data_IF_825209278180
#
_entry.id   IF_825209278180
#
_cell.length_a   1.000
_cell.length_b   1.000
_cell.length_c   1.000
_cell.angle_alpha   90.00
_cell.angle_beta   90.00
_cell.angle_gamma   90.00
#
_symmetry.space_group_name_H-M   'P 1'
#
loop_
_entity.id
_entity.type
_entity.pdbx_description
1 polymer ?
#
# COMPACT_ATOMS: atom_id res chain seq x y z
N UNK A 1 25.53 -33.92 -41.57
CA UNK A 1 25.04 -33.84 -42.91
C UNK A 1 23.98 -32.88 -43.06
N UNK A 2 24.51 -32.00 -44.18
CA UNK A 2 23.90 -30.94 -44.43
C UNK A 2 22.58 -31.32 -45.68
N UNK A 3 21.43 -31.05 -45.08
CA UNK A 3 20.22 -30.87 -45.89
C UNK A 3 20.22 -29.93 -46.62
N UNK A 4 19.48 -29.85 -48.13
CA UNK A 4 19.78 -29.53 -48.93
C UNK A 4 19.28 -27.95 -49.19
N UNK A 5 19.91 -27.06 -50.23
CA UNK A 5 19.57 -25.70 -50.44
C UNK A 5 18.15 -25.59 -50.14
N UNK A 6 18.13 -24.33 -49.39
CA UNK A 6 17.37 -23.92 -48.72
C UNK A 6 16.68 -22.36 -49.34
N UNK A 7 15.41 -22.59 -50.14
CA UNK A 7 15.29 -21.31 -50.93
C UNK A 7 15.05 -19.82 -49.76
N UNK A 8 15.07 -18.79 -49.87
CA UNK A 8 14.94 -17.64 -49.15
C UNK A 8 14.00 -16.88 -49.15
N UNK A 9 12.95 -17.50 -48.28
CA UNK A 9 11.34 -16.86 -48.05
C UNK A 9 11.05 -17.45 -46.80
N UNK A 10 9.52 -16.63 -46.10
CA UNK A 10 9.43 -16.98 -44.81
C UNK A 10 9.11 -18.42 -45.00
N UNK A 11 9.40 -19.40 -43.67
CA UNK A 11 9.50 -20.66 -42.99
C UNK A 11 7.84 -20.73 -42.70
N UNK A 12 6.70 -21.41 -43.39
CA UNK A 12 5.54 -21.42 -42.87
C UNK A 12 5.31 -22.04 -41.51
N UNK A 13 6.34 -23.30 -42.12
CA UNK A 13 6.09 -24.18 -40.15
C UNK A 13 6.45 -23.21 -39.27
N UNK A 14 5.76 -23.66 -38.20
CA UNK A 14 6.38 -22.55 -37.03
C UNK A 14 7.38 -23.30 -36.48
N UNK A 15 7.35 -24.44 -36.10
CA UNK A 15 8.79 -25.21 -35.45
C UNK A 15 10.06 -25.04 -36.20
N UNK A 16 9.76 -25.31 -38.04
CA UNK A 16 11.00 -25.44 -38.33
C UNK A 16 11.36 -23.57 -38.49
N UNK A 17 10.59 -22.45 -38.34
CA UNK A 17 10.75 -21.49 -38.39
C UNK A 17 11.61 -20.98 -36.76
N UNK A 18 11.05 -21.87 -35.49
CA UNK A 18 11.37 -21.77 -34.46
C UNK A 18 13.10 -22.06 -34.46
N UNK A 19 13.10 -22.92 -34.86
CA UNK A 19 14.76 -23.71 -34.85
C UNK A 19 15.63 -23.34 -35.58
N UNK A 20 15.35 -23.18 -36.71
CA UNK A 20 15.77 -21.93 -37.65
C UNK A 20 16.37 -20.71 -37.46
N UNK A 21 15.59 -19.93 -36.99
CA UNK A 21 15.62 -18.39 -36.58
C UNK A 21 16.72 -18.71 -35.01
N UNK A 22 16.81 -19.75 -34.26
CA UNK A 22 17.30 -20.02 -32.75
C UNK A 22 19.14 -20.28 -33.54
N UNK A 23 19.15 -21.33 -34.79
CA UNK A 23 20.58 -21.76 -35.32
C UNK A 23 20.83 -20.51 -35.87
N UNK A 24 20.01 -19.63 -36.95
CA UNK A 24 20.70 -18.40 -37.56
C UNK A 24 21.10 -17.42 -36.91
N UNK A 25 20.25 -16.72 -35.78
CA UNK A 25 20.39 -15.54 -34.87
C UNK A 25 22.17 -16.09 -34.24
N UNK A 26 22.00 -17.33 -33.69
CA UNK A 26 23.00 -17.73 -32.94
C UNK A 26 24.60 -17.84 -34.44
N UNK A 27 24.24 -18.11 -35.52
CA UNK A 27 25.13 -17.89 -36.31
C UNK A 27 25.54 -16.70 -36.70
N UNK A 28 24.70 -15.44 -36.86
CA UNK A 28 24.95 -14.41 -37.09
C UNK A 28 25.39 -13.55 -36.09
N UNK A 29 25.27 -13.68 -34.90
CA UNK A 29 25.68 -13.68 -33.71
C UNK A 29 27.31 -13.66 -33.49
N UNK A 30 27.60 -14.97 -34.11
CA UNK A 30 29.13 -15.25 -34.00
C UNK A 30 29.57 -15.03 -35.10
N UNK A 31 29.10 -14.35 -36.42
CA UNK A 31 29.99 -13.98 -37.41
C UNK A 31 30.46 -12.24 -36.64
N UNK A 32 29.45 -11.63 -36.49
CA UNK A 32 29.33 -10.35 -35.47
C UNK A 32 29.94 -10.15 -34.46
N UNK A 33 30.14 -11.36 -33.55
CA UNK A 33 31.71 -11.08 -33.23
C UNK A 33 32.72 -11.39 -33.51
N UNK A 34 33.05 -12.54 -34.17
CA UNK A 34 34.13 -12.25 -35.60
C UNK A 34 35.05 -10.96 -35.85
N UNK A 35 33.43 -10.42 -36.69
CA UNK A 35 34.39 -9.47 -37.00
C UNK A 35 34.31 -8.08 -36.28
N UNK A 36 34.10 -7.79 -35.23
CA UNK A 36 34.62 -7.09 -33.86
C UNK A 36 35.76 -6.97 -33.62
N UNK A 37 35.83 -8.17 -33.57
CA UNK A 37 37.34 -9.01 -33.17
C UNK A 37 38.45 -8.74 -33.72
N UNK A 38 38.22 -9.57 -35.14
CA UNK A 38 39.35 -9.49 -36.01
C UNK A 38 39.58 -7.94 -36.89
N UNK A 39 39.06 -7.32 -36.92
CA UNK A 39 38.88 -5.71 -37.37
C UNK A 39 39.22 -4.74 -36.21
N UNK A 40 38.45 -4.98 -34.99
CA UNK A 40 38.38 -4.06 -34.02
C UNK A 40 36.94 -2.98 -34.91
N UNK A 41 36.14 -3.89 -35.55
CA UNK A 41 35.01 -2.96 -35.60
C UNK A 41 33.93 -2.94 -34.60
N UNK A 42 33.04 -1.56 -34.67
CA UNK A 42 32.11 -1.73 -33.56
C UNK A 42 30.62 -1.93 -34.69
N UNK A 43 30.36 -3.22 -33.90
CA UNK A 43 29.27 -4.14 -34.30
C UNK A 43 27.81 -3.90 -33.58
N UNK A 44 26.61 -3.88 -34.20
CA UNK A 44 25.33 -3.85 -33.28
C UNK A 44 24.60 -4.53 -33.68
N UNK A 45 23.45 -5.31 -33.34
CA UNK A 45 22.56 -6.26 -33.85
C UNK A 45 21.69 -5.85 -33.12
N UNK A 46 20.44 -5.51 -33.89
CA UNK A 46 19.10 -5.70 -32.95
C UNK A 46 18.21 -6.58 -33.75
N UNK A 47 17.92 -7.66 -33.50
CA UNK A 47 16.57 -8.49 -34.07
C UNK A 47 15.36 -8.62 -33.38
N UNK A 48 14.22 -8.08 -33.89
CA UNK A 48 12.97 -7.96 -33.72
C UNK A 48 12.08 -9.57 -34.34
N UNK A 49 11.82 -10.46 -33.42
CA UNK A 49 10.94 -11.07 -34.43
C UNK A 49 9.41 -11.38 -33.99
N UNK A 50 8.53 -11.80 -34.17
CA UNK A 50 7.37 -11.86 -34.84
C UNK A 50 6.58 -12.00 -33.32
N UNK A 51 7.28 -12.26 -32.41
CA UNK A 51 6.92 -12.65 -30.96
C UNK A 51 7.19 -11.31 -30.34
N UNK A 52 7.31 -10.43 -30.89
CA UNK A 52 8.20 -9.09 -30.06
C UNK A 52 8.96 -8.94 -28.97
N UNK A 53 9.87 -10.31 -28.80
CA UNK A 53 10.95 -10.58 -28.47
C UNK A 53 12.16 -10.06 -29.11
N UNK A 54 12.58 -9.14 -28.59
CA UNK A 54 14.26 -8.46 -28.78
C UNK A 54 15.31 -9.49 -28.66
N UNK A 55 16.12 -9.40 -29.20
CA UNK A 55 17.55 -10.37 -29.50
C UNK A 55 18.50 -9.56 -29.58
N UNK A 56 19.38 -9.08 -29.03
CA UNK A 56 20.65 -7.99 -29.35
C UNK A 56 21.93 -8.43 -29.18
N UNK A 57 22.86 -7.94 -30.22
CA UNK A 57 24.38 -8.44 -29.82
C UNK A 57 24.87 -7.04 -29.63
N UNK A 58 25.92 -6.60 -29.00
CA UNK A 58 26.49 -5.30 -29.43
C UNK A 58 28.34 -5.90 -28.91
N UNK A 59 28.96 -5.11 -30.15
CA UNK A 59 30.53 -5.13 -29.32
C UNK A 59 31.35 -4.95 -28.08
N UNK A 60 32.09 -5.68 -27.33
CA UNK A 60 32.42 -5.29 -26.28
C UNK A 60 32.99 -4.03 -25.56
N UNK A 61 33.39 -3.17 -26.84
CA UNK A 61 33.79 -2.01 -26.77
C UNK A 61 32.68 -0.85 -26.80
N UNK A 62 31.74 -1.06 -26.78
CA UNK A 62 30.64 -0.48 -27.04
C UNK A 62 29.40 -0.70 -26.67
N UNK A 63 28.22 0.37 -26.51
CA UNK A 63 27.24 0.19 -25.91
C UNK A 63 26.06 0.36 -27.06
N UNK A 64 24.95 -0.17 -26.55
CA UNK A 64 23.72 0.14 -27.62
C UNK A 64 23.12 1.44 -27.74
N UNK A 65 23.01 2.34 -26.86
CA UNK A 65 22.83 4.10 -26.91
C UNK A 65 23.63 4.66 -27.62
N UNK A 66 25.43 4.20 -27.37
CA UNK A 66 26.85 4.64 -28.00
C UNK A 66 26.78 4.66 -29.49
N UNK A 67 25.81 3.28 -29.82
CA UNK A 67 25.83 3.13 -31.43
C UNK A 67 24.44 4.01 -31.69
N UNK A 68 23.77 4.21 -31.21
CA UNK A 68 22.94 4.81 -31.81
C UNK A 68 22.56 6.27 -31.68
N UNK A 69 23.78 6.83 -30.56
CA UNK A 69 23.91 8.08 -30.57
C UNK A 69 24.82 8.78 -31.70
N UNK A 70 26.15 7.48 -31.91
CA UNK A 70 26.59 7.94 -33.22
C UNK A 70 25.95 7.39 -34.39
N UNK A 71 25.05 6.82 -35.00
CA UNK A 71 24.38 6.30 -35.79
C UNK A 71 23.36 7.97 -36.11
N UNK A 72 23.10 8.23 -34.94
CA UNK A 72 22.14 9.72 -35.31
C UNK A 72 23.19 10.98 -35.57
N UNK A 73 24.49 11.01 -34.99
CA UNK A 73 25.68 12.19 -35.38
C UNK A 73 25.58 11.76 -37.04
N UNK A 74 26.10 10.85 -37.62
CA UNK A 74 26.78 10.44 -38.62
C UNK A 74 25.56 10.68 -39.76
N UNK A 75 24.36 10.24 -39.46
CA UNK A 75 23.28 10.73 -40.84
C UNK A 75 22.39 11.87 -39.85
N UNK A 76 22.77 12.83 -39.14
CA UNK A 76 22.69 14.49 -38.91
C UNK A 76 21.20 13.62 -38.30
N UNK A 77 20.60 13.07 -38.04
CA UNK A 77 18.83 12.21 -38.03
C UNK A 77 18.88 12.84 -36.46
N UNK A 78 17.56 13.38 -36.14
CA UNK A 78 17.21 12.99 -34.58
C UNK A 78 16.10 12.10 -34.44
N UNK A 79 16.51 10.98 -33.94
CA UNK A 79 15.40 9.63 -33.93
C UNK A 79 14.30 10.13 -31.91
N UNK A 80 14.87 11.11 -31.53
CA UNK A 80 14.46 11.13 -30.54
C UNK A 80 13.14 12.17 -30.44
N UNK A 81 13.47 13.23 -31.41
CA UNK A 81 12.42 14.32 -31.54
C UNK A 81 10.97 14.39 -31.38
N UNK A 82 10.23 13.11 -31.87
CA UNK A 82 9.32 12.75 -31.97
C UNK A 82 8.94 12.42 -30.81
N UNK A 83 9.63 11.66 -30.30
CA UNK A 83 9.19 10.68 -28.87
C UNK A 83 9.15 12.01 -28.15
N UNK A 84 10.33 13.12 -27.70
CA UNK A 84 10.91 13.88 -26.82
C UNK A 84 9.43 14.87 -27.22
N UNK A 85 8.90 15.55 -28.13
CA UNK A 85 7.76 16.29 -28.42
C UNK A 85 6.81 15.90 -28.28
N UNK A 86 6.19 14.79 -28.00
CA UNK A 86 5.54 13.67 -27.64
C UNK A 86 5.50 13.84 -26.11
N UNK A 87 6.62 13.39 -25.20
CA UNK A 87 6.72 12.87 -23.82
C UNK A 87 6.45 14.95 -23.12
N UNK A 88 6.96 15.99 -24.09
CA UNK A 88 7.03 17.23 -23.73
C UNK A 88 5.24 17.80 -23.40
N UNK A 89 4.68 17.26 -24.69
CA UNK A 89 3.52 17.76 -24.56
C UNK A 89 2.54 16.60 -23.87
N UNK A 90 3.14 15.55 -23.27
CA UNK A 90 1.89 15.14 -22.31
C UNK A 90 2.14 15.89 -20.99
N UNK A 91 3.89 15.94 -20.54
CA UNK A 91 4.12 16.90 -19.45
C UNK A 91 3.38 18.58 -19.62
N UNK A 92 3.19 18.82 -20.71
CA UNK A 92 2.39 19.90 -20.54
C UNK A 92 0.73 19.81 -20.22
N UNK A 93 0.26 19.18 -20.34
CA UNK A 93 -0.95 18.47 -20.35
C UNK A 93 -1.55 18.28 -18.82
N UNK A 94 -0.36 17.55 -18.05
CA UNK A 94 -0.49 16.94 -16.37
C UNK A 94 -0.13 18.41 -16.21
N UNK A 95 0.63 19.43 -16.10
CA UNK A 95 1.04 20.52 -15.64
C UNK A 95 -0.38 21.53 -15.71
N UNK A 96 -1.02 21.45 -16.57
CA UNK A 96 -2.16 21.91 -16.66
C UNK A 96 -3.19 21.45 -16.15
N UNK A 97 -3.74 20.03 -16.04
CA UNK A 97 -5.03 19.50 -15.15
C UNK A 97 -4.12 19.88 -13.60
N UNK A 98 -2.61 20.04 -12.99
CA UNK A 98 -2.45 20.00 -12.31
C UNK A 98 -2.63 21.37 -11.60
N UNK A 99 -2.69 22.70 -12.56
CA UNK A 99 -2.69 23.67 -12.21
C UNK A 99 -4.14 23.98 -11.85
N UNK A 100 -5.08 23.49 -12.59
CA UNK A 100 -6.63 23.25 -12.69
C UNK A 100 -6.93 23.23 -11.26
N UNK A 101 -6.49 21.22 -11.00
CA UNK A 101 -7.16 20.93 -9.59
C UNK A 101 -6.52 21.83 -8.49
N UNK A 102 -5.55 22.70 -8.37
CA UNK A 102 -4.61 23.13 -7.20
C UNK A 102 -5.99 24.55 -7.55
N UNK A 103 -6.24 24.95 -8.83
CA UNK A 103 -7.39 26.57 -8.67
C UNK A 103 -8.52 25.83 -7.71
N UNK A 104 -9.01 24.70 -8.34
CA UNK A 104 -10.57 23.93 -7.95
C UNK A 104 -10.28 23.96 -6.45
N UNK A 105 -8.96 23.15 -5.83
CA UNK A 105 -9.14 22.83 -4.43
C UNK A 105 -8.77 24.15 -3.62
N UNK A 106 -8.63 25.35 -3.79
CA UNK A 106 -8.41 26.63 -3.51
C UNK A 106 -9.70 27.53 -3.07
N UNK A 107 -10.33 26.95 -4.83
CA UNK A 107 -11.90 27.90 -4.57
C UNK A 107 -12.58 27.04 -3.69
N UNK A 108 -12.60 26.03 -3.52
CA UNK A 108 -13.83 25.01 -2.03
C UNK A 108 -12.56 25.38 -0.85
N UNK A 109 -11.63 26.21 -0.89
CA UNK A 109 -11.43 26.23 0.23
C UNK A 109 -11.28 27.69 1.04
N UNK A 110 -11.74 28.55 0.40
CA UNK A 110 -11.90 29.68 -0.01
C UNK A 110 -10.71 30.70 0.51
N UNK A 111 -9.31 30.19 -0.02
CA UNK A 111 -8.37 30.63 -0.13
C UNK A 111 -7.61 31.95 -0.57
N UNK A 112 -8.21 31.49 -2.22
CA UNK A 112 -7.68 32.16 -3.45
C UNK A 112 -8.56 32.18 -4.74
N UNK A 113 -8.71 33.05 -5.21
CA UNK A 113 -9.06 32.89 -6.95
C UNK A 113 -10.56 32.78 -7.00
N UNK A 114 -11.39 33.54 -5.75
CA UNK A 114 -13.18 33.54 -6.23
C UNK A 114 -13.75 34.95 -7.24
N UNK A 115 -12.88 35.86 -7.49
CA UNK A 115 -12.83 36.95 -8.36
C UNK A 115 -12.85 36.91 -9.83
N UNK A 116 -11.89 35.61 -10.46
CA UNK A 116 -12.30 34.91 -11.54
C UNK A 116 -13.32 34.29 -11.92
N UNK A 117 -13.93 33.62 -11.04
CA UNK A 117 -15.43 33.47 -11.30
C UNK A 117 -16.30 34.14 -11.51
N UNK A 118 -17.18 33.91 -12.94
CA UNK A 118 -18.57 34.43 -12.90
C UNK A 118 -19.66 33.98 -12.20
N UNK A 119 -20.26 34.76 -11.23
CA UNK A 119 -21.63 35.01 -10.62
C UNK A 119 -22.46 33.27 -10.79
N UNK A 120 -22.81 32.92 -12.13
CA UNK A 120 -23.20 31.69 -12.25
C UNK A 120 -22.32 30.63 -11.82
N UNK A 121 -21.07 30.73 -11.68
CA UNK A 121 -20.05 29.55 -11.19
C UNK A 121 -19.49 29.56 -9.93
N UNK A 122 -20.42 31.14 -9.53
CA UNK A 122 -19.96 30.94 -7.97
C UNK A 122 -21.63 30.64 -6.85
N UNK A 123 -22.66 30.38 -7.62
CA UNK A 123 -23.75 29.95 -7.12
C UNK A 123 -23.61 28.45 -7.66
N UNK A 124 -23.17 27.70 -8.43
CA UNK A 124 -22.75 26.46 -8.63
C UNK A 124 -21.64 25.42 -7.83
N UNK A 125 -20.88 26.29 -7.23
CA UNK A 125 -19.73 26.14 -6.70
C UNK A 125 -20.37 25.93 -4.89
N UNK A 126 -21.42 26.81 -4.85
CA UNK A 126 -22.24 27.11 -3.80
C UNK A 126 -22.94 25.89 -3.74
N UNK A 127 -23.56 25.44 -4.31
CA UNK A 127 -24.65 24.19 -4.19
C UNK A 127 -24.22 23.19 -4.15
N UNK A 128 -22.62 23.24 -5.21
CA UNK A 128 -21.79 21.74 -5.20
C UNK A 128 -21.46 21.52 -3.61
N UNK A 129 -20.63 22.52 -2.91
CA UNK A 129 -20.31 22.78 -1.53
C UNK A 129 -21.23 22.42 -0.61
N UNK A 130 -22.31 22.96 -0.58
CA UNK A 130 -23.25 22.74 0.36
C UNK A 130 -23.91 20.96 -0.29
N UNK A 131 -23.95 20.81 -1.10
CA UNK A 131 -24.45 19.25 -1.54
C UNK A 131 -23.21 18.37 -0.67
N UNK A 132 -21.96 18.59 -1.31
CA UNK A 132 -21.13 17.82 -0.84
C UNK A 132 -21.02 17.89 1.14
N UNK A 133 -21.22 18.77 1.52
CA UNK A 133 -21.21 19.05 3.23
C UNK A 133 -22.11 18.32 3.77
N UNK A 134 -23.32 18.38 3.11
CA UNK A 134 -24.92 17.36 3.81
C UNK A 134 -24.48 15.68 3.54
N UNK A 135 -23.74 15.47 2.45
CA UNK A 135 -23.15 13.80 2.15
C UNK A 135 -22.28 13.71 3.22
N UNK A 136 -21.27 14.58 3.66
CA UNK A 136 -20.53 14.03 4.36
C UNK A 136 -20.82 14.10 5.98
N UNK A 137 -22.10 14.73 5.62
CA UNK A 137 -22.67 15.48 7.38
C UNK A 137 -23.61 13.39 7.26
N UNK A 138 -23.98 13.37 6.81
CA UNK A 138 -25.05 12.18 6.91
C UNK A 138 -24.14 10.98 6.79
N UNK A 139 -23.02 10.78 6.35
CA UNK A 139 -22.30 9.66 6.73
C UNK A 139 -21.27 9.86 7.69
N UNK A 140 -21.23 10.89 8.40
CA UNK A 140 -20.55 10.95 9.66
C UNK A 140 -21.58 10.55 10.72
N UNK A 141 -23.02 11.16 10.45
CA UNK A 141 -23.64 10.64 11.45
C UNK A 141 -24.27 9.34 11.53
N UNK A 142 -24.15 8.32 10.40
CA UNK A 142 -24.30 6.89 10.24
C UNK A 142 -23.10 6.82 10.99
N UNK A 143 -22.52 6.72 11.19
CA UNK A 143 -20.93 6.07 11.52
C UNK A 143 -21.03 6.44 13.28
N UNK A 144 -21.38 7.62 13.85
CA UNK A 144 -21.44 8.10 15.25
C UNK A 144 -22.83 7.02 15.58
N UNK A 145 -23.46 7.08 14.72
CA UNK A 145 -25.12 6.44 15.50
C UNK A 145 -25.18 4.76 15.61
N UNK A 146 -24.28 4.07 14.25
CA UNK A 146 -23.65 2.73 14.63
C UNK A 146 -22.73 2.21 15.68
N UNK A 147 -22.02 3.55 15.86
CA UNK A 147 -21.02 3.23 17.35
C UNK A 147 -21.61 3.30 18.81
N UNK A 148 -22.33 4.30 18.56
CA UNK A 148 -23.78 4.46 19.50
C UNK A 148 -24.41 3.41 19.97
N UNK A 149 -25.04 2.57 19.01
CA UNK A 149 -26.00 1.59 19.20
C UNK A 149 -25.07 0.42 19.58
N UNK A 150 -23.65 0.27 19.30
CA UNK A 150 -22.99 -0.85 19.33
C UNK A 150 -22.42 -0.88 20.54
N UNK A 151 -22.07 0.32 21.53
CA UNK A 151 -21.43 0.78 22.61
C UNK A 151 -23.04 0.73 23.71
N UNK A 152 -24.36 1.32 23.31
CA UNK A 152 -25.34 1.05 24.25
C UNK A 152 -25.48 -0.59 24.34
N UNK A 153 -25.69 -0.95 23.26
CA UNK A 153 -25.82 -2.62 23.24
C UNK A 153 -24.94 -3.29 24.58
N UNK A 154 -23.62 -2.82 24.44
CA UNK A 154 -22.68 -3.74 24.93
C UNK A 154 -22.83 -2.98 26.72
N UNK A 155 -23.59 -1.71 26.72
CA UNK A 155 -23.76 -1.18 28.94
C UNK A 155 -25.17 -2.39 28.84
N UNK A 156 -25.60 -1.79 27.96
CA UNK A 156 -27.12 -3.27 28.25
C UNK A 156 -27.08 -4.48 28.87
N UNK A 157 -25.79 -5.25 28.22
CA UNK A 157 -25.85 -6.76 28.54
C UNK A 157 -24.24 -6.79 29.82
N UNK A 158 -23.68 -5.71 29.68
CA UNK A 158 -23.00 -5.28 30.80
C UNK A 158 -23.89 -5.46 32.40
N UNK A 159 -24.76 -4.57 32.19
CA UNK A 159 -25.57 -4.18 33.55
C UNK A 159 -26.50 -5.58 33.51
N UNK A 160 -27.03 -6.34 32.55
CA UNK A 160 -27.85 -7.48 32.64
C UNK A 160 -27.13 -8.71 33.32
N UNK A 161 -26.26 -8.60 32.86
CA UNK A 161 -24.84 -9.56 33.62
C UNK A 161 -24.30 -9.22 35.26
N UNK A 162 -24.49 -7.82 35.32
CA UNK A 162 -24.75 -7.53 36.90
C UNK A 162 -25.50 -7.75 37.77
N UNK A 163 -26.81 -7.56 37.29
CA UNK A 163 -28.21 -7.85 37.64
C UNK A 163 -27.97 -9.37 38.27
N UNK A 164 -27.72 -10.49 37.57
CA UNK A 164 -27.82 -11.46 37.43
C UNK A 164 -27.04 -12.35 38.60
N UNK A 165 -25.47 -11.56 38.59
CA UNK A 165 -24.25 -12.21 39.38
C UNK A 165 -24.99 -11.20 40.88
N UNK A 166 -26.05 -10.17 41.26
CA UNK A 166 -26.83 -9.45 42.21
C UNK A 166 -27.58 -10.70 42.63
N UNK A 167 -28.37 -11.21 42.05
CA UNK A 167 -29.57 -11.78 42.01
C UNK A 167 -28.96 -12.86 42.67
N UNK A 168 -28.10 -14.10 42.13
CA UNK A 168 -27.07 -15.14 42.60
C UNK A 168 -26.60 -15.09 43.83
N UNK A 169 -25.99 -13.82 44.23
CA UNK A 169 -24.97 -13.45 45.35
C UNK A 169 -26.25 -13.43 46.48
N UNK A 170 -27.85 -12.21 46.04
CA UNK A 170 -28.64 -12.52 47.19
C UNK A 170 -29.05 -13.72 47.68
N UNK A 171 -29.51 -14.85 46.80
CA UNK A 171 -30.31 -16.17 46.46
C UNK A 171 -29.09 -17.00 47.30
N UNK A 172 -27.75 -16.84 46.95
CA UNK A 172 -26.59 -17.47 47.84
C UNK A 172 -26.70 -17.29 49.36
N UNK A 173 -27.04 -15.91 49.75
CA UNK A 173 -26.97 -15.40 51.08
C UNK A 173 -28.12 -15.78 51.92
N UNK A 174 -29.25 -16.05 51.02
CA UNK A 174 -30.44 -16.75 51.42
C UNK A 174 -30.68 -18.13 51.99
N UNK A 175 -29.72 -19.07 50.93
CA UNK A 175 -30.06 -19.81 50.83
C UNK A 175 -29.22 -21.03 52.15
N UNK A 176 -27.90 -20.20 52.32
CA UNK A 176 -27.46 -20.22 53.95
C UNK A 176 -27.16 -19.21 54.70
N UNK A 177 -27.98 -19.49 55.51
CA UNK A 177 -27.65 -18.67 56.61
C UNK A 177 -26.23 -18.73 58.10
N UNK A 178 -25.59 -19.66 57.51
CA UNK A 178 -24.13 -19.83 58.28
C UNK A 178 -22.67 -19.05 57.55
N UNK A 179 -22.87 -17.94 56.97
CA UNK A 179 -22.54 -16.50 56.82
C UNK A 179 -22.94 -15.57 57.45
N UNK A 180 -23.82 -15.83 59.09
CA UNK A 180 -24.40 -15.06 59.90
C UNK A 180 -22.79 -14.37 60.79
N UNK A 181 -22.52 -12.82 60.75
CA UNK A 181 -21.46 -12.59 61.30
C UNK A 181 -21.51 -13.32 62.69
N UNK A 182 -20.38 -13.82 62.71
CA UNK A 182 -20.10 -14.32 63.98
C UNK A 182 -18.56 -13.30 64.17
N UNK A 183 -19.35 -12.36 65.11
CA UNK A 183 -17.80 -11.86 65.72
C UNK A 183 -17.28 -12.70 66.36
N UNK A 184 -15.89 -13.09 65.82
CA UNK A 184 -14.87 -14.25 66.07
C UNK A 184 -13.62 -13.14 66.10
N UNK A 185 -13.40 -12.80 66.81
CA UNK A 185 -11.86 -11.91 67.19
C UNK A 185 -10.85 -13.14 67.01
N UNK A 186 -10.24 -13.25 65.63
CA UNK A 186 -9.06 -14.30 65.16
C UNK A 186 -9.18 -14.86 63.56
N UNK A 187 -8.03 -14.47 63.31
CA UNK A 187 -7.44 -15.16 62.11
C UNK A 187 -8.35 -15.26 60.63
N UNK A 188 -8.70 -14.06 60.01
CA UNK A 188 -9.43 -14.17 58.77
C UNK A 188 -8.14 -14.80 57.64
N UNK A 189 -7.89 -15.30 57.72
CA UNK A 189 -6.77 -16.10 56.29
C UNK A 189 -7.08 -17.20 55.89
N UNK A 190 -8.23 -18.33 56.35
CA UNK A 190 -8.62 -19.06 56.06
C UNK A 190 -10.38 -19.34 55.68
N UNK A 191 -10.81 -18.54 54.59
CA UNK A 191 -12.25 -18.69 53.92
C UNK A 191 -11.94 -18.57 52.39
N UNK A 192 -11.22 -18.62 51.89
CA UNK A 192 -11.30 -18.68 50.43
C UNK A 192 -11.23 -19.79 49.53
N UNK A 193 -11.38 -20.95 50.63
CA UNK A 193 -11.14 -22.53 49.96
C UNK A 193 -12.16 -23.30 49.25
N UNK A 194 -13.52 -22.66 49.22
CA UNK A 194 -14.17 -24.12 49.26
C UNK A 194 -15.82 -23.27 48.52
N UNK A 195 -15.33 -22.76 47.13
CA UNK A 195 -16.20 -22.97 46.13
C UNK A 195 -15.09 -22.79 44.61
N UNK A 196 -15.22 -24.08 44.34
CA UNK A 196 -14.27 -24.94 43.09
C UNK A 196 -15.32 -24.47 42.03
N UNK A 197 -14.37 -23.62 41.07
CA UNK A 197 -15.62 -23.41 39.67
C UNK A 197 -15.21 -22.24 38.75
N UNK A 198 -14.33 -21.06 38.84
CA UNK A 198 -14.18 -20.05 37.72
C UNK A 198 -12.82 -19.14 38.25
N UNK A 199 -11.92 -19.76 37.79
CA UNK A 199 -10.85 -18.97 37.82
C UNK A 199 -11.07 -17.70 36.58
N UNK A 200 -11.10 -16.70 37.43
CA UNK A 200 -10.27 -15.00 36.66
C UNK A 200 -10.83 -14.20 37.69
N UNK A 201 -9.30 -14.13 38.63
CA UNK A 201 -9.36 -13.29 39.99
C UNK A 201 -9.33 -12.17 39.11
N UNK A 202 -10.04 -10.78 39.17
CA UNK A 202 -9.76 -9.72 38.68
C UNK A 202 -9.51 -9.25 40.19
N UNK A 203 -8.26 -8.51 40.49
CA UNK A 203 -7.69 -7.88 41.24
C UNK A 203 -7.98 -6.53 41.13
N UNK A 204 -8.87 -6.49 42.25
CA UNK A 204 -8.87 -4.80 42.73
C UNK A 204 -7.49 -4.09 43.35
N UNK A 205 -7.15 -3.38 42.44
CA UNK A 205 -6.21 -2.46 43.36
C UNK A 205 -6.77 -1.09 43.54
N UNK A 206 -6.71 -0.89 44.94
CA UNK A 206 -7.19 0.26 45.43
C UNK A 206 -5.79 1.41 45.46
N UNK A 207 -6.47 2.04 44.68
CA UNK A 207 -5.80 3.34 43.83
C UNK A 207 -5.76 4.30 45.55
N UNK A 208 -4.81 4.11 46.29
CA UNK A 208 -4.68 5.26 47.21
C UNK A 208 -3.96 6.46 46.41
N UNK A 209 -5.16 7.51 46.33
CA UNK A 209 -4.48 8.74 46.30
C UNK A 209 -3.83 9.61 47.28
N UNK A 210 -2.10 9.54 47.27
CA UNK A 210 -1.66 10.66 47.74
C UNK A 210 -0.92 11.23 47.10
N UNK A 211 -0.80 12.95 46.79
CA UNK A 211 -0.07 13.20 45.49
C UNK A 211 1.60 13.33 45.65
N UNK A 212 2.70 12.61 45.35
CA UNK A 212 3.73 13.58 45.03
C UNK A 212 4.74 13.33 44.30
N UNK A 213 5.14 13.76 43.06
CA UNK A 213 6.57 13.19 42.32
C UNK A 213 6.75 12.11 41.21
N UNK A 214 7.78 12.30 40.12
CA UNK A 214 7.27 11.51 38.91
C UNK A 214 8.75 11.13 38.34
N UNK A 215 8.17 10.34 37.36
CA UNK A 215 9.31 9.97 36.67
C UNK A 215 10.14 8.60 36.64
N UNK A 216 10.38 7.93 35.54
CA UNK A 216 10.89 6.74 35.15
C UNK A 216 11.05 5.32 35.50
N UNK A 217 11.28 4.12 35.15
CA UNK A 217 11.65 3.64 33.54
C UNK A 217 11.95 2.43 34.02
N UNK A 218 11.43 1.66 32.83
CA UNK A 218 12.21 -0.19 32.01
C UNK A 218 12.54 -0.96 33.61
N UNK A 219 12.24 -2.06 33.47
CA UNK A 219 11.92 -3.08 31.94
C UNK A 219 12.19 -4.21 32.29
N UNK A 220 11.57 -5.41 31.35
CA UNK A 220 11.73 -7.01 31.33
C UNK A 220 11.02 -7.48 32.11
N UNK A 221 10.07 -8.67 31.46
CA UNK A 221 9.75 -9.40 30.24
C UNK A 221 9.11 -10.77 30.54
N UNK A 222 8.54 -11.28 29.14
CA UNK A 222 8.55 -11.40 27.54
C UNK A 222 7.57 -12.34 27.14
N UNK A 223 7.07 -12.13 25.69
CA UNK A 223 7.57 -12.77 24.83
C UNK A 223 6.48 -13.42 24.45
N UNK A 224 5.70 -13.90 23.03
CA UNK A 224 6.02 -13.44 21.72
C UNK A 224 4.86 -13.77 21.07
N UNK A 225 4.01 -12.96 20.28
CA UNK A 225 4.10 -13.06 18.60
C UNK A 225 4.02 -12.42 17.56
N UNK A 226 4.70 -12.00 16.50
CA UNK A 226 4.34 -11.53 15.53
C UNK A 226 3.66 -10.52 14.97
N UNK A 227 3.84 -9.41 14.54
CA UNK A 227 5.30 -8.99 13.39
C UNK A 227 4.58 -9.57 11.85
N UNK A 228 3.51 -8.23 11.12
CA UNK A 228 4.07 -7.82 9.96
C UNK A 228 3.47 -6.92 9.78
N UNK A 229 4.16 -5.62 9.46
CA UNK A 229 3.93 -4.43 8.23
C UNK A 229 4.63 -3.27 8.73
N UNK A 230 5.43 -3.23 7.24
CA UNK A 230 7.01 -2.27 7.41
C UNK A 230 6.28 -1.30 6.53
N UNK A 231 6.74 -0.30 7.17
CA UNK A 231 7.11 1.35 6.31
C UNK A 231 7.00 0.93 4.54
N UNK A 232 6.75 2.06 4.10
CA UNK A 232 7.08 2.50 2.21
C UNK A 232 7.28 3.96 2.53
N UNK A 233 8.68 4.11 2.21
CA UNK A 233 9.61 5.10 2.04
C UNK A 233 9.20 6.15 1.69
N UNK A 234 9.57 7.63 1.80
CA UNK A 234 9.89 8.87 1.14
C UNK A 234 10.68 8.28 0.20
N UNK A 235 10.59 8.64 -0.96
CA UNK A 235 11.56 9.21 -2.00
C UNK A 235 12.14 10.95 -2.16
N UNK A 236 12.95 10.60 -1.68
CA UNK A 236 13.93 12.02 -2.49
C UNK A 236 14.76 11.48 -3.35
N UNK A 237 14.79 12.57 -4.49
CA UNK A 237 15.41 12.78 -5.64
C UNK A 237 15.92 14.07 -5.65
N UNK A 238 16.99 14.38 -5.56
CA UNK A 238 18.01 15.29 -6.19
C UNK A 238 19.15 14.21 -6.89
#
# INVERSE_FOLDING_TARGET
MGRGKVEIKRIENPTSRQVTYSKRRNGIIKKANELAVLVDAQVCLIMLSSTEKIVEYISPTTTVKKMIDLYQKNLKIDLWSEHYEAMKETLRKLKEVNTKLKREISQRTGQDQLNDLSLTELIDLEENMTTSVAVIRERKYHVIKQQTEKRQKKVRSLEERNRNLIHGYESAVEVDPQFGYVDNDGDFESAVALANGATNLYSFNRVQNNPDDPNLDNGHGGGSAMSSITQLHDLRLA
#
